data_IF_715084343869
#
_entry.id   IF_715084343869
#
_cell.length_a   1.000
_cell.length_b   1.000
_cell.length_c   1.000
_cell.angle_alpha   90.00
_cell.angle_beta   90.00
_cell.angle_gamma   90.00
#
_symmetry.space_group_name_H-M   'P 1'
#
loop_
_entity.id
_entity.type
_entity.pdbx_description
1 polymer ?
#
# COMPACT_ATOMS: atom_id res chain seq x y z
N UNK A 1 21.34 -23.05 -26.68
CA UNK A 1 21.71 -22.61 -25.56
C UNK A 1 21.17 -23.09 -24.62
N UNK A 2 21.70 -23.69 -23.32
CA UNK A 2 20.71 -24.02 -22.31
C UNK A 2 20.70 -22.69 -21.73
N UNK A 3 19.90 -21.50 -21.25
CA UNK A 3 19.69 -20.79 -20.36
C UNK A 3 19.36 -21.01 -18.92
N UNK A 4 21.45 -20.51 -18.59
CA UNK A 4 21.50 -20.99 -17.08
C UNK A 4 21.30 -20.11 -16.64
N UNK A 5 19.76 -20.50 -15.36
CA UNK A 5 19.51 -19.63 -14.41
C UNK A 5 20.49 -19.13 -13.27
N UNK A 6 20.65 -18.21 -12.64
CA UNK A 6 21.71 -17.54 -11.61
C UNK A 6 20.59 -17.48 -10.99
N UNK A 7 21.03 -17.31 -9.69
CA UNK A 7 20.75 -17.15 -8.30
C UNK A 7 21.47 -15.71 -7.45
N UNK A 8 21.05 -14.44 -7.16
CA UNK A 8 21.39 -13.59 -6.46
C UNK A 8 20.47 -12.79 -5.54
N UNK A 9 21.10 -12.20 -5.09
CA UNK A 9 20.52 -11.05 -4.29
C UNK A 9 20.49 -9.24 -4.45
N UNK A 10 19.21 -8.69 -4.12
CA UNK A 10 19.16 -7.39 -4.69
C UNK A 10 20.39 -6.30 -4.09
N UNK A 11 20.92 -5.58 -4.44
CA UNK A 11 21.75 -5.18 -3.55
C UNK A 11 21.31 -3.31 -3.40
N UNK A 12 20.55 -3.37 -4.52
CA UNK A 12 20.49 -1.77 -4.84
C UNK A 12 18.83 -1.71 -5.66
N UNK A 13 17.96 -0.93 -5.46
CA UNK A 13 17.01 -0.58 -5.94
C UNK A 13 16.65 0.68 -5.77
N UNK A 14 16.62 1.58 -7.71
CA UNK A 14 15.89 2.61 -7.53
C UNK A 14 14.78 2.93 -8.24
N UNK A 15 13.68 3.51 -7.17
CA UNK A 15 12.18 3.13 -7.89
C UNK A 15 12.08 4.55 -8.61
N UNK A 16 12.84 5.73 -8.09
CA UNK A 16 12.67 6.83 -9.24
C UNK A 16 13.16 6.37 -11.03
N UNK A 17 14.52 5.84 -10.81
CA UNK A 17 15.06 5.21 -11.99
C UNK A 17 14.66 4.10 -12.81
N UNK A 18 14.03 2.80 -12.18
CA UNK A 18 13.27 1.97 -12.28
C UNK A 18 14.16 0.75 -12.78
N UNK A 19 15.33 0.56 -11.90
CA UNK A 19 16.13 -0.26 -11.87
C UNK A 19 16.10 -0.79 -10.91
N UNK A 20 17.16 -2.00 -10.71
CA UNK A 20 17.63 -2.73 -9.56
C UNK A 20 18.84 -3.07 -9.88
N UNK A 21 19.68 -3.61 -9.14
CA UNK A 21 20.88 -3.94 -8.83
C UNK A 21 21.17 -5.47 -8.56
N UNK A 22 21.35 -6.38 -8.86
CA UNK A 22 21.34 -8.02 -8.34
C UNK A 22 23.08 -8.32 -8.25
N UNK A 23 23.78 -8.71 -6.87
CA UNK A 23 24.56 -9.35 -6.75
C UNK A 23 24.69 -10.58 -6.67
N UNK A 24 25.86 -11.48 -7.32
CA UNK A 24 25.45 -13.21 -7.60
C UNK A 24 26.95 -13.64 -7.32
N UNK A 25 27.19 -14.98 -7.84
CA UNK A 25 28.39 -15.59 -7.56
C UNK A 25 28.02 -16.41 -8.85
N UNK A 26 29.52 -16.22 -9.75
CA UNK A 26 29.58 -17.32 -10.98
C UNK A 26 31.66 -17.43 -10.52
N UNK A 27 31.07 -18.87 -10.41
CA UNK A 27 32.72 -19.56 -9.87
C UNK A 27 33.04 -19.16 -8.34
N UNK A 28 34.33 -18.48 -8.28
CA UNK A 28 34.85 -17.95 -6.98
C UNK A 28 34.67 -16.48 -7.24
N UNK A 29 33.75 -15.99 -8.13
CA UNK A 29 33.82 -14.23 -8.22
C UNK A 29 32.71 -14.11 -7.85
N UNK A 30 32.38 -12.45 -7.18
CA UNK A 30 31.52 -11.71 -6.98
C UNK A 30 31.02 -11.19 -8.49
N UNK A 31 29.99 -11.24 -8.43
CA UNK A 31 29.85 -10.18 -10.01
C UNK A 31 28.32 -9.12 -9.58
N UNK A 32 28.20 -8.13 -10.24
CA UNK A 32 26.85 -7.32 -10.32
C UNK A 32 26.36 -7.38 -11.40
N UNK A 33 24.53 -7.14 -11.84
CA UNK A 33 23.93 -7.16 -13.21
C UNK A 33 23.00 -6.35 -12.63
N UNK A 34 22.78 -5.25 -13.47
CA UNK A 34 21.54 -4.34 -13.62
C UNK A 34 20.16 -5.12 -14.16
N UNK A 35 19.26 -5.00 -13.06
CA UNK A 35 17.72 -5.31 -14.30
C UNK A 35 16.72 -3.86 -14.43
N UNK A 36 16.11 -3.62 -15.01
CA UNK A 36 14.90 -2.93 -15.50
C UNK A 36 13.57 -3.66 -14.35
N UNK A 37 13.18 -2.43 -13.73
CA UNK A 37 11.73 -3.18 -12.51
C UNK A 37 10.53 -2.50 -13.07
N UNK A 38 10.28 -1.57 -13.89
CA UNK A 38 9.10 -1.11 -14.69
C UNK A 38 8.58 -1.93 -16.01
N UNK A 39 9.69 -3.44 -16.54
CA UNK A 39 9.36 -4.23 -17.68
C UNK A 39 8.58 -5.64 -17.16
N UNK A 40 7.46 -5.54 -18.06
CA UNK A 40 6.71 -6.85 -17.85
C UNK A 40 7.26 -7.75 -18.37
N UNK A 41 8.40 -8.43 -18.00
CA UNK A 41 9.60 -9.31 -18.23
C UNK A 41 8.76 -10.40 -18.41
N UNK A 42 7.44 -10.98 -18.15
CA UNK A 42 7.03 -11.53 -18.17
C UNK A 42 5.06 -11.76 -18.81
N UNK A 43 4.71 -9.97 -19.36
CA UNK A 43 3.68 -10.21 -19.46
C UNK A 43 3.06 -10.10 -17.97
N UNK A 44 2.82 -10.22 -16.59
CA UNK A 44 2.59 -10.28 -15.60
C UNK A 44 3.08 -8.78 -15.23
N UNK A 45 2.34 -8.17 -14.00
CA UNK A 45 2.44 -6.76 -13.68
C UNK A 45 3.76 -6.65 -13.15
N UNK A 46 4.40 -5.58 -13.59
CA UNK A 46 6.15 -5.19 -13.03
C UNK A 46 6.50 -5.30 -11.52
N UNK A 47 7.12 -5.99 -11.00
CA UNK A 47 7.13 -6.67 -10.45
C UNK A 47 8.13 -5.63 -9.01
N UNK A 48 8.23 -5.62 -7.47
CA UNK A 48 8.66 -4.53 -7.05
C UNK A 48 9.62 -4.70 -5.99
N UNK A 49 10.98 -5.47 -6.60
CA UNK A 49 11.99 -5.61 -5.87
C UNK A 49 12.14 -4.64 -4.77
N UNK A 50 12.91 -5.05 -3.26
CA UNK A 50 12.99 -4.57 -2.43
C UNK A 50 14.12 -4.87 -1.91
N UNK A 51 15.24 -4.11 -1.57
CA UNK A 51 16.25 -4.53 -0.69
C UNK A 51 16.48 -5.89 0.10
N UNK A 52 17.91 -6.43 -0.54
CA UNK A 52 17.42 -7.86 0.12
C UNK A 52 16.62 -9.22 -0.48
N UNK A 53 15.88 -8.69 -1.25
CA UNK A 53 14.90 -9.96 -2.32
C UNK A 53 16.23 -10.78 -2.38
N UNK A 54 16.35 -12.10 -2.65
CA UNK A 54 16.88 -13.13 -3.30
C UNK A 54 15.93 -13.38 -4.38
N UNK A 55 16.68 -13.29 -5.38
CA UNK A 55 15.97 -13.42 -7.53
C UNK A 55 16.55 -15.08 -7.78
N UNK A 56 15.90 -15.62 -8.35
CA UNK A 56 16.74 -16.09 -9.58
C UNK A 56 16.70 -15.27 -11.11
N UNK A 57 17.45 -15.51 -12.00
CA UNK A 57 17.44 -14.25 -13.36
C UNK A 57 18.50 -15.37 -14.21
N UNK A 58 18.17 -14.84 -15.38
CA UNK A 58 18.68 -15.30 -16.57
C UNK A 58 19.91 -13.60 -17.28
N UNK A 59 20.67 -14.02 -17.88
CA UNK A 59 21.56 -13.19 -18.34
C UNK A 59 21.46 -12.81 -19.94
N UNK A 60 21.29 -11.70 -20.30
CA UNK A 60 21.00 -11.27 -22.17
C UNK A 60 21.80 -10.02 -22.10
N UNK A 61 22.01 -9.75 -23.38
CA UNK A 61 22.82 -8.18 -23.66
C UNK A 61 21.76 -7.32 -23.58
N UNK A 62 22.04 -6.11 -23.35
CA UNK A 62 21.30 -4.99 -22.94
C UNK A 62 20.72 -4.69 -24.25
N UNK A 63 19.26 -3.50 -24.32
CA UNK A 63 18.70 -3.52 -26.00
C UNK A 63 19.97 -2.33 -26.97
N UNK A 64 21.04 -1.78 -25.78
CA UNK A 64 21.67 -1.26 -26.69
C UNK A 64 23.40 -2.25 -27.61
N UNK A 65 23.39 -3.58 -26.69
CA UNK A 65 24.12 -4.58 -26.86
C UNK A 65 25.37 -4.33 -26.38
N UNK A 66 26.00 -3.29 -25.53
CA UNK A 66 26.76 -2.78 -24.63
C UNK A 66 27.03 -3.76 -23.10
N UNK A 67 26.23 -3.69 -22.69
CA UNK A 67 26.52 -4.34 -21.66
C UNK A 67 25.46 -5.95 -21.03
N UNK A 68 25.98 -6.90 -20.06
CA UNK A 68 24.87 -7.56 -19.87
C UNK A 68 23.91 -7.13 -18.75
N UNK A 69 22.72 -7.43 -18.90
CA UNK A 69 21.68 -7.26 -17.94
C UNK A 69 20.78 -8.70 -17.41
N UNK A 70 20.37 -8.57 -16.28
CA UNK A 70 19.58 -9.70 -15.46
C UNK A 70 18.22 -9.05 -16.58
N UNK A 71 17.62 -10.23 -16.84
CA UNK A 71 16.00 -10.38 -17.51
C UNK A 71 15.14 -11.67 -16.75
N UNK A 72 14.33 -12.08 -16.92
CA UNK A 72 13.12 -12.90 -16.71
C UNK A 72 13.28 -12.84 -14.86
N UNK A 73 13.69 -11.96 -14.37
CA UNK A 73 13.83 -12.00 -12.57
C UNK A 73 12.87 -12.37 -12.11
N UNK A 74 12.61 -13.41 -11.34
CA UNK A 74 11.99 -13.98 -10.11
C UNK A 74 12.46 -13.76 -9.23
N UNK A 75 11.62 -13.11 -7.75
CA UNK A 75 11.61 -13.13 -6.36
C UNK A 75 11.83 -14.72 -5.61
N UNK A 76 12.12 -14.73 -4.93
CA UNK A 76 12.33 -16.14 -4.50
C UNK A 76 11.79 -15.89 -2.47
N UNK A 77 12.23 -15.28 -2.17
CA UNK A 77 12.83 -14.93 -0.61
C UNK A 77 13.02 -13.67 -0.81
N UNK A 78 12.72 -12.93 0.85
CA UNK A 78 13.89 -12.38 1.61
C UNK A 78 13.26 -12.24 3.10
N UNK A 79 14.99 -12.48 3.75
CA UNK A 79 14.90 -12.89 5.01
C UNK A 79 14.75 -11.86 5.79
N UNK A 80 15.03 -10.60 5.80
CA UNK A 80 14.76 -9.26 6.35
C UNK A 80 13.40 -9.40 6.63
N UNK A 81 12.45 -9.26 5.75
CA UNK A 81 11.42 -9.43 6.00
C UNK A 81 10.47 -10.32 6.49
N UNK A 82 11.31 -11.88 6.15
CA UNK A 82 10.51 -12.62 7.55
C UNK A 82 11.03 -12.37 8.88
N UNK A 83 12.03 -11.98 9.27
CA UNK A 83 12.82 -11.63 10.28
C UNK A 83 11.50 -10.80 10.72
N UNK A 84 11.10 -9.59 10.19
CA UNK A 84 10.35 -8.17 10.30
C UNK A 84 9.09 -9.21 11.03
N UNK A 85 7.97 -9.87 10.09
CA UNK A 85 6.89 -10.37 10.51
C UNK A 85 6.56 -11.24 11.91
N UNK A 86 8.58 -11.84 11.91
CA UNK A 86 8.69 -12.35 13.05
C UNK A 86 8.20 -11.50 14.22
N UNK A 87 9.67 -10.50 14.26
CA UNK A 87 9.53 -9.35 15.19
C UNK A 87 8.04 -8.98 15.73
N UNK A 88 7.16 -8.84 14.42
CA UNK A 88 6.08 -8.02 14.69
C UNK A 88 4.90 -9.06 15.42
N UNK A 89 4.85 -10.45 15.55
CA UNK A 89 4.42 -11.25 16.37
C UNK A 89 4.48 -11.06 18.09
N UNK A 90 6.13 -10.38 18.26
CA UNK A 90 6.36 -9.97 19.90
C UNK A 90 5.92 -8.58 20.17
N UNK A 91 6.47 -7.18 19.19
CA UNK A 91 6.23 -5.95 18.98
C UNK A 91 6.27 -5.51 17.74
N UNK A 92 5.21 -4.85 17.42
CA UNK A 92 5.07 -4.45 16.04
C UNK A 92 5.20 -2.84 16.03
N UNK A 93 6.63 -2.82 16.46
CA UNK A 93 6.96 -1.74 16.60
C UNK A 93 8.41 -1.18 15.86
N UNK A 94 8.47 -0.24 14.88
CA UNK A 94 9.87 -0.01 14.03
C UNK A 94 9.91 1.22 13.92
N UNK A 95 10.81 1.94 13.72
CA UNK A 95 11.95 2.89 13.18
C UNK A 95 12.10 3.20 11.45
N UNK A 96 12.51 3.90 11.33
CA UNK A 96 12.50 4.66 9.72
C UNK A 96 12.54 6.11 9.65
N UNK A 97 12.86 6.32 8.54
CA UNK A 97 12.87 7.47 7.40
C UNK A 97 11.35 7.56 6.57
N UNK A 98 10.40 8.84 6.78
CA UNK A 98 9.63 9.42 5.66
C UNK A 98 10.11 9.47 4.38
N UNK A 99 10.19 8.83 3.52
CA UNK A 99 10.30 9.12 1.98
C UNK A 99 9.01 9.42 1.13
N UNK A 100 9.29 10.66 0.43
CA UNK A 100 8.05 11.09 -1.09
C UNK A 100 8.80 10.30 -2.46
N UNK A 101 8.34 9.30 -2.84
CA UNK A 101 8.67 9.13 -4.52
C UNK A 101 7.42 9.13 -4.94
N UNK A 102 7.45 9.97 -6.35
CA UNK A 102 6.13 9.69 -7.35
C UNK A 102 5.27 10.02 -6.81
N UNK A 103 5.13 10.93 -5.92
CA UNK A 103 3.66 12.03 -4.91
C UNK A 103 3.29 10.96 -3.77
N UNK A 104 3.62 9.48 -3.92
CA UNK A 104 3.57 9.17 -3.03
C UNK A 104 4.30 8.65 -1.93
N UNK A 105 3.97 7.97 -0.70
CA UNK A 105 5.06 7.97 0.81
C UNK A 105 5.17 6.72 0.93
N UNK A 106 6.57 6.82 1.52
CA UNK A 106 7.17 5.54 2.04
C UNK A 106 7.89 5.98 3.30
N UNK A 107 8.27 4.63 3.72
CA UNK A 107 8.87 4.63 5.04
C UNK A 107 10.08 3.26 4.93
N UNK A 108 11.48 4.41 4.78
CA UNK A 108 12.44 3.64 4.96
C UNK A 108 12.94 3.21 6.07
N UNK A 109 13.10 2.19 6.34
CA UNK A 109 13.34 1.28 7.48
C UNK A 109 14.47 1.22 8.13
N UNK A 110 15.12 1.35 9.21
CA UNK A 110 16.94 2.10 9.83
C UNK A 110 17.55 0.36 9.87
N UNK A 111 17.12 -0.81 9.85
CA UNK A 111 18.32 -2.06 10.07
C UNK A 111 18.25 -2.48 8.57
N UNK A 112 17.04 -3.04 8.16
CA UNK A 112 16.86 -3.63 6.76
C UNK A 112 16.89 -2.29 5.57
N UNK A 113 16.90 -1.02 5.89
CA UNK A 113 16.31 -0.44 4.52
C UNK A 113 15.83 -0.46 4.00
N UNK A 114 14.81 -1.58 3.72
CA UNK A 114 13.68 -1.46 3.19
C UNK A 114 12.37 -0.75 3.40
N UNK A 115 12.04 -0.01 2.12
CA UNK A 115 11.02 0.65 1.96
C UNK A 115 9.73 0.24 1.73
N UNK A 116 8.92 0.94 2.52
CA UNK A 116 7.24 0.00 2.71
C UNK A 116 6.46 1.26 2.39
N UNK A 117 5.63 0.89 1.59
CA UNK A 117 4.60 1.99 0.91
C UNK A 117 3.90 2.32 2.24
N UNK A 118 3.65 3.80 2.76
CA UNK A 118 2.85 4.30 3.88
C UNK A 118 1.42 3.52 3.50
N UNK A 119 0.59 3.31 4.20
CA UNK A 119 -0.66 3.15 4.59
C UNK A 119 -1.40 4.60 5.10
N UNK A 120 -2.08 5.68 4.43
CA UNK A 120 -2.87 6.70 4.56
C UNK A 120 -4.43 6.48 4.75
N UNK A 121 -5.00 6.37 5.10
CA UNK A 121 -6.46 6.67 5.35
C UNK A 121 -6.99 7.58 4.51
N UNK A 122 -7.89 7.39 3.73
CA UNK A 122 -8.78 8.24 2.99
C UNK A 122 -8.81 9.73 3.53
N UNK A 123 -9.34 9.80 4.56
CA UNK A 123 -9.50 10.72 5.59
C UNK A 123 -8.44 10.97 6.60
N UNK A 124 -7.11 10.86 6.26
CA UNK A 124 -6.15 11.11 7.29
C UNK A 124 -5.38 12.53 6.05
N UNK A 125 -4.89 13.33 6.94
CA UNK A 125 -4.20 14.22 6.86
C UNK A 125 -2.62 13.98 6.30
N UNK A 126 -2.46 13.71 5.31
CA UNK A 126 -0.61 13.20 4.72
C UNK A 126 0.24 13.83 5.72
N UNK A 127 1.49 13.38 5.94
CA UNK A 127 2.37 14.13 6.46
C UNK A 127 2.43 15.09 5.73
N UNK A 128 2.83 16.48 6.56
CA UNK A 128 3.69 17.64 5.53
C UNK A 128 5.40 17.24 4.99
N UNK A 129 5.41 17.82 4.13
CA UNK A 129 7.22 17.66 3.19
C UNK A 129 8.13 17.98 3.95
N UNK A 130 7.83 18.82 4.72
CA UNK A 130 9.12 19.08 5.78
C UNK A 130 9.48 17.71 7.25
N UNK A 131 8.27 16.62 7.07
CA UNK A 131 8.61 15.76 7.68
C UNK A 131 9.40 14.34 6.70
N UNK A 132 9.42 15.25 5.65
CA UNK A 132 10.81 14.05 5.12
C UNK A 132 12.14 13.95 5.39
N UNK A 133 12.88 12.99 5.55
CA UNK A 133 13.74 12.56 6.50
C UNK A 133 13.78 12.55 8.24
N UNK A 134 12.89 13.14 8.48
CA UNK A 134 12.54 12.92 9.48
C UNK A 134 12.29 11.93 10.15
N UNK A 135 12.88 11.11 11.90
CA UNK A 135 12.61 9.91 12.18
C UNK A 135 11.67 9.33 12.85
N UNK A 136 10.72 8.36 12.78
CA UNK A 136 9.09 8.07 12.46
C UNK A 136 9.39 6.82 13.20
N UNK A 137 7.91 6.46 14.31
CA UNK A 137 7.75 5.04 14.25
C UNK A 137 6.62 4.96 13.59
N UNK A 138 6.59 3.58 13.29
CA UNK A 138 5.57 3.32 12.75
C UNK A 138 5.04 1.70 12.70
N UNK A 139 4.59 0.53 12.58
CA UNK A 139 3.34 -0.58 12.40
C UNK A 139 3.73 -1.40 11.21
N UNK A 140 4.10 -2.77 11.18
CA UNK A 140 3.59 -3.19 9.79
C UNK A 140 2.28 -3.76 9.75
N UNK A 141 1.68 -3.69 8.78
CA UNK A 141 0.00 -3.76 8.12
C UNK A 141 0.32 -4.70 6.85
N UNK A 142 -1.03 -5.83 6.94
CA UNK A 142 -1.11 -6.72 5.74
C UNK A 142 0.19 -7.80 5.40
N UNK A 143 0.31 -8.24 6.68
CA UNK A 143 1.53 -9.35 6.96
C UNK A 143 1.44 -10.68 6.32
N UNK A 144 0.04 -10.57 6.09
CA UNK A 144 -0.42 -12.13 5.62
C UNK A 144 0.13 -12.13 4.39
N UNK A 145 0.63 -10.94 3.30
CA UNK A 145 0.95 -11.01 2.12
C UNK A 145 2.61 -10.37 2.32
N UNK A 146 3.70 -10.94 2.17
CA UNK A 146 4.83 -10.43 2.41
C UNK A 146 4.90 -9.04 1.54
N UNK A 147 4.63 -9.37 -0.24
CA UNK A 147 4.74 -8.40 -0.64
C UNK A 147 3.56 -6.73 -0.78
N UNK A 148 2.81 -7.03 0.41
CA UNK A 148 1.80 -6.35 0.24
C UNK A 148 1.84 -5.89 1.72
N UNK A 149 2.88 -5.91 2.54
CA UNK A 149 2.86 -4.97 3.68
C UNK A 149 3.20 -3.87 3.49
N UNK A 150 2.82 -2.87 4.32
CA UNK A 150 2.66 -1.32 4.64
C UNK A 150 3.19 -1.18 5.84
N UNK A 151 3.57 0.27 5.93
CA UNK A 151 3.97 0.81 6.78
C UNK A 151 2.62 1.95 7.79
N UNK A 152 2.23 1.93 8.68
CA UNK A 152 1.21 2.76 9.19
C UNK A 152 1.67 3.27 10.16
N UNK A 153 1.62 4.68 10.73
CA UNK A 153 2.37 5.54 11.50
C UNK A 153 0.78 5.68 12.71
N UNK A 154 2.36 5.93 13.56
CA UNK A 154 1.17 5.55 15.12
C UNK A 154 0.39 6.99 15.62
N UNK A 155 0.64 8.05 14.68
CA UNK A 155 0.45 9.67 14.54
C UNK A 155 -0.25 9.99 13.34
N UNK A 156 -1.88 9.42 13.76
CA UNK A 156 -3.04 10.02 13.06
C UNK A 156 -3.40 11.37 13.00
N UNK A 157 -3.38 12.02 11.70
CA UNK A 157 -4.16 13.37 12.06
C UNK A 157 -5.40 13.28 11.06
N UNK A 158 -6.66 12.83 11.63
CA UNK A 158 -7.43 12.56 10.47
C UNK A 158 -8.05 14.73 10.03
N UNK A 159 -8.97 13.96 9.33
CA UNK A 159 -9.94 15.67 9.04
C UNK A 159 -11.05 15.64 9.73
N UNK A 160 -11.84 17.01 10.09
CA UNK A 160 -12.59 16.89 11.34
C UNK A 160 -13.87 16.35 10.98
N UNK A 161 -14.35 15.99 9.76
CA UNK A 161 -15.36 15.38 9.60
C UNK A 161 -15.02 13.64 10.06
N UNK A 162 -14.07 13.38 10.02
CA UNK A 162 -13.73 12.08 10.40
C UNK A 162 -13.92 11.66 12.02
N UNK A 163 -13.27 13.00 12.29
CA UNK A 163 -12.95 12.88 14.16
C UNK A 163 -15.00 12.81 14.64
N UNK A 164 -15.68 13.58 14.00
CA UNK A 164 -17.29 14.16 13.57
C UNK A 164 -17.81 12.93 13.46
N UNK A 165 -17.36 11.65 12.21
CA UNK A 165 -17.96 10.18 12.56
C UNK A 165 -17.72 9.47 13.73
N UNK A 166 -16.43 9.40 14.32
CA UNK A 166 -15.91 8.31 15.16
C UNK A 166 -17.05 8.86 16.61
N UNK A 167 -17.02 10.20 17.00
CA UNK A 167 -18.27 10.56 17.73
C UNK A 167 -19.59 10.08 17.66
N UNK A 168 -19.79 10.15 16.54
CA UNK A 168 -21.54 9.74 16.15
C UNK A 168 -21.55 8.28 16.23
N UNK A 169 -20.28 7.06 15.80
CA UNK A 169 -20.25 6.06 15.86
C UNK A 169 -20.21 5.81 17.22
N UNK A 170 -19.36 5.95 17.91
CA UNK A 170 -19.56 6.12 19.41
C UNK A 170 -20.91 6.02 20.47
N UNK A 171 -21.48 7.14 19.75
CA UNK A 171 -22.80 7.91 20.48
C UNK A 171 -23.82 7.33 19.75
N UNK A 172 -23.50 5.99 18.45
CA UNK A 172 -24.84 5.90 17.69
C UNK A 172 -25.93 6.74 17.42
N UNK A 173 -25.23 8.34 17.17
CA UNK A 173 -26.21 9.21 16.50
C UNK A 173 -26.52 8.94 15.13
N UNK A 174 -27.51 9.54 15.10
CA UNK A 174 -28.16 9.56 13.47
C UNK A 174 -27.39 11.02 12.44
N UNK A 175 -26.82 10.43 12.01
CA UNK A 175 -26.22 11.10 10.85
C UNK A 175 -27.53 11.47 9.26
N UNK A 176 -27.29 12.31 9.18
CA UNK A 176 -28.55 13.36 7.98
C UNK A 176 -26.93 13.06 6.81
N UNK A 177 -27.57 12.11 5.74
CA UNK A 177 -26.65 11.98 4.67
C UNK A 177 -27.42 12.16 3.48
N UNK A 178 -27.00 12.82 2.27
CA UNK A 178 -27.02 13.51 0.85
C UNK A 178 -26.99 11.86 -0.06
N UNK A 179 -27.85 11.33 -0.64
CA UNK A 179 -27.96 10.61 -1.72
C UNK A 179 -26.88 11.46 -2.96
N UNK A 180 -25.51 11.09 -3.17
CA UNK A 180 -24.60 11.10 -4.05
C UNK A 180 -24.97 11.13 -5.11
N UNK A 181 -25.17 9.23 -5.43
CA UNK A 181 -25.22 8.38 -6.60
C UNK A 181 -26.09 7.48 -6.18
N UNK A 182 -26.83 6.95 -7.08
CA UNK A 182 -27.34 5.49 -7.39
C UNK A 182 -26.74 4.68 -8.16
N UNK A 183 -25.92 3.67 -8.27
CA UNK A 183 -25.65 2.46 -9.15
C UNK A 183 -27.24 1.15 -9.00
N UNK A 184 -26.81 0.19 -10.31
CA UNK A 184 -27.30 -1.09 -9.90
C UNK A 184 -27.10 -1.78 -8.84
N UNK A 185 -25.90 -1.41 -8.39
CA UNK A 185 -25.51 -2.50 -7.17
C UNK A 185 -25.07 -1.52 -5.49
N UNK A 186 -25.69 -0.50 -5.63
CA UNK A 186 -25.16 0.40 -4.49
C UNK A 186 -25.91 1.91 -4.66
N UNK A 187 -26.17 2.23 -3.84
CA UNK A 187 -26.54 3.75 -3.22
C UNK A 187 -25.43 4.44 -2.43
N UNK A 188 -24.73 5.35 -2.62
CA UNK A 188 -23.60 6.12 -2.47
C UNK A 188 -24.20 7.51 -1.74
N UNK A 189 -23.70 7.38 0.19
CA UNK A 189 -24.10 8.29 0.67
C UNK A 189 -23.01 9.50 0.71
N UNK A 190 -23.22 10.53 0.79
CA UNK A 190 -22.21 12.01 1.19
C UNK A 190 -23.18 12.42 2.69
N UNK A 191 -22.09 11.83 3.40
CA UNK A 191 -22.10 12.06 5.09
C UNK A 191 -20.91 13.38 5.63
N UNK A 192 -21.58 14.04 6.45
CA UNK A 192 -21.14 16.06 6.74
C UNK A 192 -20.69 16.33 5.54
N UNK A 193 -22.02 16.58 4.64
CA UNK A 193 -21.27 17.51 3.90
C UNK A 193 -20.44 16.13 2.14
N UNK A 194 -19.41 16.65 1.81
CA UNK A 194 -19.34 15.75 0.23
C UNK A 194 -17.42 15.40 0.96
N UNK A 195 -17.52 15.27 1.86
CA UNK A 195 -16.03 14.62 2.89
C UNK A 195 -15.59 13.19 3.00
N UNK A 196 -17.22 12.95 3.36
CA UNK A 196 -16.96 11.38 3.55
C UNK A 196 -17.96 10.48 2.84
N UNK A 197 -17.74 9.50 1.24
CA UNK A 197 -18.55 8.89 0.72
C UNK A 197 -18.57 7.25 1.27
N UNK A 198 -20.05 6.91 2.05
CA UNK A 198 -20.18 5.39 2.44
C UNK A 198 -21.39 4.93 1.41
N UNK A 199 -21.72 3.82 1.32
CA UNK A 199 -22.07 2.74 0.50
C UNK A 199 -23.11 2.60 1.76
N UNK A 200 -24.63 2.91 1.36
CA UNK A 200 -25.94 2.56 1.73
C UNK A 200 -25.82 0.77 1.74
N UNK A 201 -26.82 -0.01 2.79
CA UNK A 201 -27.12 -0.83 2.29
C UNK A 201 -28.38 -1.23 2.19
N UNK A 202 -29.26 -0.75 0.99
CA UNK A 202 -30.54 -1.01 0.82
C UNK A 202 -30.99 -2.61 -0.30
N UNK A 203 -32.22 -2.76 0.19
CA UNK A 203 -32.98 -3.91 -0.59
C UNK A 203 -33.35 -2.80 -1.81
N UNK A 204 -33.71 -4.07 -2.64
CA UNK A 204 -33.71 -3.35 -4.37
C UNK A 204 -35.20 -2.07 -4.13
N UNK A 205 -36.33 -2.74 -3.52
CA UNK A 205 -37.46 -1.75 -3.27
C UNK A 205 -37.03 -0.58 -2.22
N UNK A 206 -36.03 -0.47 -1.70
CA UNK A 206 -35.61 1.02 -0.74
C UNK A 206 -35.03 1.68 -1.84
N UNK A 207 -34.92 1.41 -2.86
CA UNK A 207 -33.49 2.12 -3.86
C UNK A 207 -34.46 2.58 -5.15
N UNK A 208 -35.78 1.72 -5.45
CA UNK A 208 -36.46 2.14 -5.95
C UNK A 208 -37.15 3.42 -5.81
N UNK A 209 -37.36 3.14 -4.04
CA UNK A 209 -37.75 5.23 -3.74
C UNK A 209 -36.69 6.24 -3.26
N UNK A 210 -35.52 6.20 -3.64
CA UNK A 210 -34.37 7.06 -3.73
C UNK A 210 -33.92 7.80 -4.58
N UNK A 211 -34.13 8.93 -4.64
CA UNK A 211 -33.15 9.65 -6.06
C UNK A 211 -31.79 10.78 -5.03
N UNK A 212 -31.17 10.75 -6.19
CA UNK A 212 -30.06 11.48 -5.74
C UNK A 212 -30.51 13.41 -5.37
N UNK A 213 -30.30 13.41 -4.50
CA UNK A 213 -29.72 14.60 -3.60
C UNK A 213 -31.24 14.72 -2.53
N UNK A 214 -31.47 13.41 -2.18
CA UNK A 214 -32.44 12.91 -1.04
C UNK A 214 -31.44 12.99 0.50
N UNK A 215 -32.10 13.45 1.69
CA UNK A 215 -31.21 13.55 2.54
C UNK A 215 -32.11 12.28 3.77
N UNK A 216 -31.76 10.83 3.71
CA UNK A 216 -31.86 9.80 4.58
C UNK A 216 -30.72 10.43 5.96
N UNK A 217 -31.50 9.83 7.10
CA UNK A 217 -31.58 9.42 8.34
C UNK A 217 -30.70 7.90 8.38
N UNK A 218 -28.98 8.26 8.69
CA UNK A 218 -28.14 6.82 9.35
C UNK A 218 -27.70 6.38 10.85
N UNK A 219 -27.23 5.64 10.66
CA UNK A 219 -26.28 5.18 11.87
C UNK A 219 -25.36 4.55 11.21
N UNK A 220 -23.83 4.79 11.44
CA UNK A 220 -22.93 4.46 11.58
C UNK A 220 -22.41 2.69 11.91
N UNK A 221 -22.39 1.98 11.19
CA UNK A 221 -22.70 0.74 12.00
C UNK A 221 -20.95 0.09 12.17
N UNK A 222 -20.05 0.51 10.79
CA UNK A 222 -19.06 -0.02 11.16
C UNK A 222 -17.87 1.37 10.84
N UNK A 223 -16.73 1.69 11.65
CA UNK A 223 -15.62 2.56 11.43
C UNK A 223 -14.30 1.88 11.78
N UNK A 224 -13.81 2.32 10.79
CA UNK A 224 -12.26 2.23 10.64
C UNK A 224 -11.47 2.95 9.71
N UNK A 225 -10.13 3.04 10.32
CA UNK A 225 -9.24 4.15 9.01
C UNK A 225 -9.81 4.27 7.74
N UNK A 226 -10.07 2.88 7.24
CA UNK A 226 -10.29 2.20 5.72
C UNK A 226 -11.32 2.63 5.45
N UNK A 227 -12.19 2.10 6.06
CA UNK A 227 -13.79 2.30 5.51
C UNK A 227 -14.84 2.30 6.47
N UNK A 228 -16.25 2.91 6.44
CA UNK A 228 -17.08 3.51 6.81
C UNK A 228 -18.14 2.94 6.16
N UNK A 229 -19.18 1.60 7.01
CA UNK A 229 -20.28 1.20 6.70
C UNK A 229 -21.30 1.89 7.52
N UNK A 230 -22.59 2.51 6.80
CA UNK A 230 -23.50 3.26 7.49
C UNK A 230 -24.75 1.71 7.41
N UNK A 231 -25.94 1.90 8.07
CA UNK A 231 -27.58 1.71 7.16
C UNK A 231 -29.04 2.50 8.21
N UNK A 232 -29.61 2.58 7.47
CA UNK A 232 -30.85 2.85 7.53
C UNK A 232 -31.28 3.48 8.93
N UNK A 233 -31.95 3.91 9.79
CA UNK A 233 -32.28 3.82 10.68
C UNK A 233 -33.56 3.42 10.70
N UNK A 234 -34.66 2.15 11.23
CA UNK A 234 -35.33 1.66 11.30
C UNK A 234 -35.54 0.58 9.90
N UNK A 235 -34.71 -0.26 9.22
CA UNK A 235 -35.28 -1.17 8.39
C UNK A 235 -34.18 -1.89 9.49
#
# INVERSE_FOLDING_TARGET
MEEQIYKGKISFVSYEKYFATIEYSHGNKKKSVNCKTNIADSGKKPQHYRLGDEVSFQLKLSDRGDKMTAYNVKYRHNEAISLMIQKTAIENRFSGYLKKIDNNYFVKEWESYILFPLQLSPWEIPPVESAENVAINFSLVNMDKPNAIKAELFSHFYIPEYKKAELFFDKQFDVEAVVSKITPHAVYLNLFGDKIQSKLAVTEEEKENLKEGDTVKVIITHLTPAKIAVKKKGS
#
